data_IF_494846769346
#
_entry.id   IF_494846769346
#
_cell.length_a   1.000
_cell.length_b   1.000
_cell.length_c   1.000
_cell.angle_alpha   90.00
_cell.angle_beta   90.00
_cell.angle_gamma   90.00
#
_symmetry.space_group_name_H-M   'P 1'
#
loop_
_entity.id
_entity.type
_entity.pdbx_description
1 polymer ?
#
# COMPACT_ATOMS: atom_id res chain seq x y z
N UNK A 1 11.59 -11.72 -1.61
CA UNK A 1 11.03 -11.18 -0.76
C UNK A 1 10.84 -11.40 0.71
N UNK A 2 11.20 -12.86 1.51
CA UNK A 2 10.47 -12.81 2.63
C UNK A 2 10.91 -11.86 3.50
N UNK A 3 12.67 -11.32 3.61
CA UNK A 3 13.25 -10.60 4.54
C UNK A 3 12.79 -9.44 4.86
N UNK A 4 12.83 -8.80 3.87
CA UNK A 4 11.45 -7.04 3.50
C UNK A 4 10.10 -7.41 4.25
N UNK A 5 9.87 -8.17 4.37
CA UNK A 5 8.76 -8.95 4.98
C UNK A 5 8.33 -8.65 6.77
N UNK A 6 9.99 -8.71 6.91
CA UNK A 6 10.49 -8.74 8.43
C UNK A 6 10.34 -7.35 9.01
N UNK A 7 10.66 -6.28 7.81
CA UNK A 7 10.66 -4.81 8.26
C UNK A 7 9.97 -4.28 8.60
N UNK A 8 8.23 -4.62 7.40
CA UNK A 8 7.42 -3.82 7.57
C UNK A 8 6.16 -4.38 8.82
N UNK A 9 6.53 -5.56 8.65
CA UNK A 9 5.66 -6.53 9.68
C UNK A 9 6.41 -6.70 11.47
N UNK A 10 7.33 -5.90 11.49
CA UNK A 10 8.27 -5.24 12.72
C UNK A 10 7.06 -4.55 13.82
N UNK A 11 7.46 -5.24 15.04
CA UNK A 11 6.37 -4.70 16.10
C UNK A 11 6.58 -3.16 16.31
N UNK A 12 7.50 -2.59 16.30
CA UNK A 12 7.77 -0.83 16.50
C UNK A 12 9.25 -0.68 15.15
N UNK A 13 8.94 0.67 15.38
CA UNK A 13 10.00 1.25 14.38
C UNK A 13 11.12 0.84 14.36
N UNK A 14 11.67 0.77 15.68
CA UNK A 14 13.23 0.67 16.19
C UNK A 14 13.33 -0.83 15.67
N UNK A 15 12.42 -1.96 16.09
CA UNK A 15 12.91 -3.26 15.67
C UNK A 15 12.31 -3.25 13.95
N UNK A 16 11.91 -2.70 13.37
CA UNK A 16 12.02 -2.54 11.95
C UNK A 16 13.42 -1.79 11.32
N UNK A 17 13.90 -0.67 12.07
CA UNK A 17 15.49 -0.55 11.78
C UNK A 17 16.39 -1.49 11.51
N UNK A 18 16.16 -2.72 13.09
CA UNK A 18 17.12 -3.72 13.23
C UNK A 18 16.92 -4.50 11.89
N UNK A 19 16.02 -5.04 11.62
CA UNK A 19 15.37 -5.80 10.55
C UNK A 19 15.96 -5.19 9.06
N UNK A 20 15.99 -4.17 8.98
CA UNK A 20 16.41 -3.59 7.30
C UNK A 20 17.69 -2.99 8.26
N UNK A 21 18.97 -3.32 9.24
CA UNK A 21 19.91 -3.37 8.84
C UNK A 21 20.54 -5.03 8.86
N UNK A 22 19.46 -5.82 8.90
CA UNK A 22 19.64 -7.73 8.55
C UNK A 22 19.59 -7.70 7.38
N UNK A 23 18.84 -6.80 6.67
CA UNK A 23 18.27 -7.01 5.47
C UNK A 23 19.79 -6.25 4.06
N UNK A 24 20.07 -5.43 4.89
CA UNK A 24 21.28 -4.59 4.38
C UNK A 24 22.83 -5.65 4.55
N UNK A 25 22.82 -6.05 5.54
CA UNK A 25 24.16 -7.11 5.78
C UNK A 25 23.66 -7.97 4.76
N UNK A 26 22.77 -8.68 4.44
CA UNK A 26 22.68 -9.99 3.62
C UNK A 26 22.49 -9.37 1.97
N UNK A 27 22.00 -8.40 1.49
CA UNK A 27 21.58 -7.35 0.08
C UNK A 27 22.19 -6.87 -0.09
N UNK A 28 22.93 -5.97 0.66
CA UNK A 28 23.80 -4.67 0.19
C UNK A 28 24.45 -4.24 -0.79
N UNK A 29 24.95 -5.68 -0.73
CA UNK A 29 26.34 -6.36 -1.64
C UNK A 29 25.78 -6.19 -3.48
N UNK A 30 24.09 -6.87 -3.42
CA UNK A 30 23.87 -7.13 -4.50
C UNK A 30 22.69 -5.88 -4.72
N UNK A 31 21.84 -5.20 -4.11
CA UNK A 31 21.05 -4.35 -4.50
C UNK A 31 21.20 -3.02 -3.51
N UNK A 32 22.02 -2.21 -3.71
CA UNK A 32 22.82 -1.06 -3.18
C UNK A 32 21.92 0.27 -3.22
N UNK A 33 21.37 0.14 -4.39
CA UNK A 33 20.22 1.56 -4.67
C UNK A 33 19.16 0.84 -4.06
N UNK A 34 18.38 -0.16 -3.83
CA UNK A 34 16.94 -0.39 -3.44
C UNK A 34 17.46 0.11 -2.28
N UNK A 35 18.55 -0.24 -1.20
CA UNK A 35 18.46 0.07 0.23
C UNK A 35 19.07 1.54 0.58
N UNK A 36 19.40 2.05 -0.19
CA UNK A 36 19.72 3.57 -0.17
C UNK A 36 18.35 4.32 -0.18
N UNK A 37 17.37 4.02 -1.19
CA UNK A 37 16.06 4.17 -1.44
C UNK A 37 15.22 4.50 -0.21
N UNK A 38 15.52 3.03 0.50
CA UNK A 38 14.97 2.52 1.88
C UNK A 38 15.21 3.70 2.89
N UNK A 39 16.55 3.58 2.74
CA UNK A 39 17.19 4.44 4.30
C UNK A 39 16.46 6.06 3.68
N UNK A 40 17.41 6.72 2.52
CA UNK A 40 16.80 8.24 2.32
C UNK A 40 15.39 8.40 2.56
N UNK A 41 14.36 7.47 2.14
CA UNK A 41 12.89 7.26 2.28
C UNK A 41 12.42 6.80 3.67
N UNK A 42 13.21 6.70 5.07
CA UNK A 42 12.72 5.85 5.86
C UNK A 42 11.70 6.45 6.93
N UNK A 43 11.92 7.78 6.86
CA UNK A 43 11.51 9.26 7.64
C UNK A 43 9.82 8.94 7.07
N UNK A 44 9.83 8.61 5.68
CA UNK A 44 8.46 8.52 5.42
C UNK A 44 7.47 7.34 5.45
N UNK A 45 8.28 6.26 5.27
CA UNK A 45 8.29 4.60 4.83
C UNK A 45 7.54 4.80 7.07
N UNK A 46 8.61 5.17 7.84
CA UNK A 46 8.20 4.68 9.24
C UNK A 46 6.95 5.17 9.53
N UNK A 47 6.40 6.18 9.49
CA UNK A 47 5.06 6.99 9.74
C UNK A 47 4.46 5.88 9.89
N UNK A 48 4.06 4.83 8.79
CA UNK A 48 2.87 3.57 9.02
C UNK A 48 3.19 2.84 10.48
N UNK A 49 4.01 2.66 11.19
CA UNK A 49 4.32 2.15 12.90
C UNK A 49 3.69 3.20 13.53
N UNK A 50 3.04 4.09 13.82
CA UNK A 50 2.31 4.97 14.56
C UNK A 50 0.79 4.16 14.53
N UNK A 51 0.61 3.67 13.42
CA UNK A 51 -0.92 2.55 13.32
C UNK A 51 -0.52 1.72 13.98
N UNK A 52 -1.78 0.77 14.96
CA UNK A 52 -1.45 -0.52 15.48
C UNK A 52 -1.86 -1.40 14.25
N UNK A 53 -1.45 -2.75 14.60
CA UNK A 53 -0.97 -3.83 13.46
C UNK A 53 -2.23 -4.25 12.14
N UNK A 54 -3.58 -3.41 13.12
CA UNK A 54 -4.70 -4.00 12.17
C UNK A 54 -4.97 -2.97 11.46
N UNK A 55 -4.45 -1.81 11.65
CA UNK A 55 -4.81 -0.61 10.67
C UNK A 55 -3.45 -0.75 9.34
N UNK A 56 -2.25 -1.11 9.85
CA UNK A 56 -0.82 -1.53 9.26
C UNK A 56 -1.29 -2.67 8.22
N UNK A 57 -2.06 -3.47 8.24
CA UNK A 57 -2.32 -4.60 7.27
C UNK A 57 -3.03 -4.51 6.54
N UNK A 58 -3.97 -3.26 6.38
CA UNK A 58 -4.38 -2.52 5.62
C UNK A 58 -3.45 -2.09 4.63
N UNK A 59 -2.60 -1.33 4.99
CA UNK A 59 -1.68 -0.20 4.24
C UNK A 59 -0.54 -1.02 3.28
N UNK A 60 0.29 -2.17 4.13
CA UNK A 60 1.10 -2.97 3.26
C UNK A 60 0.65 -3.70 2.18
N UNK A 61 -0.97 -4.54 2.27
CA UNK A 61 -1.62 -4.75 1.47
C UNK A 61 -1.71 -4.44 0.10
N UNK A 62 -0.42 -4.75 -0.80
CA UNK A 62 -0.33 -4.46 -2.42
C UNK A 62 -2.09 -5.03 -3.24
N UNK A 63 -2.11 -6.04 -2.82
CA UNK A 63 -3.11 -6.69 -3.51
C UNK A 63 -4.51 -5.98 -4.56
N UNK A 64 -4.87 -5.23 -3.67
CA UNK A 64 -5.93 -3.89 -4.31
C UNK A 64 -5.05 -2.63 -5.39
N UNK A 65 -4.00 -2.44 -4.90
CA UNK A 65 -3.59 -1.38 -6.27
C UNK A 65 -2.80 -2.61 -7.03
N UNK A 66 -2.33 -3.79 -6.92
CA UNK A 66 -1.78 -4.25 -7.79
C UNK A 66 -3.22 -5.26 -9.22
N UNK A 67 -4.10 -5.25 -8.57
CA UNK A 67 -5.03 -6.03 -8.97
C UNK A 67 -5.53 -4.69 -10.24
N UNK A 68 -5.72 -3.55 -9.51
CA UNK A 68 -6.07 -1.81 -10.39
C UNK A 68 -5.29 -1.95 -11.77
N UNK A 69 -3.84 -1.90 -11.25
CA UNK A 69 -2.24 -1.33 -12.25
C UNK A 69 -2.12 -2.61 -13.01
N UNK A 70 -2.77 -4.06 -13.15
CA UNK A 70 -3.00 -4.57 -13.71
C UNK A 70 -3.88 -5.43 -14.95
N UNK A 71 -5.48 -4.80 -14.11
CA UNK A 71 -6.45 -4.31 -15.55
C UNK A 71 -5.85 -3.37 -16.17
N UNK A 72 -5.38 -1.77 -15.63
CA UNK A 72 -5.07 -0.92 -16.42
C UNK A 72 -4.04 -1.62 -17.67
N UNK A 73 -2.78 -1.93 -17.13
CA UNK A 73 -1.31 -2.39 -17.85
C UNK A 73 -2.66 -3.60 -19.15
N UNK A 74 -3.44 -4.08 -18.61
CA UNK A 74 -4.05 -5.42 -20.00
C UNK A 74 -5.08 -4.55 -20.51
N UNK A 75 -5.67 -3.39 -20.70
CA UNK A 75 -6.13 -2.50 -21.13
C UNK A 75 -5.50 -1.86 -22.53
N UNK A 76 -4.40 -1.12 -21.82
CA UNK A 76 -3.55 -0.41 -22.51
C UNK A 76 -2.67 -1.36 -23.05
N UNK A 77 -2.43 -2.81 -22.95
CA UNK A 77 -1.47 -3.24 -23.69
C UNK A 77 -1.48 -3.37 -25.32
N UNK A 78 -2.64 -3.41 -25.59
CA UNK A 78 -2.29 -3.59 -27.47
C UNK A 78 -2.68 -2.04 -27.49
N UNK A 79 -2.56 -1.10 -27.34
CA UNK A 79 -2.79 0.30 -27.48
C UNK A 79 -1.50 1.21 -27.56
N UNK A 80 -0.47 1.13 -28.71
CA UNK A 80 0.86 1.83 -28.33
C UNK A 80 0.68 3.46 -28.13
N UNK A 81 -0.22 3.68 -29.11
CA UNK A 81 -0.65 5.22 -28.88
C UNK A 81 -2.22 5.59 -28.87
N UNK A 82 -2.40 6.56 -27.96
CA UNK A 82 -3.41 7.02 -27.76
C UNK A 82 -3.75 8.44 -28.61
N UNK A 83 -5.07 8.93 -29.37
CA UNK A 83 -4.82 10.20 -30.21
C UNK A 83 -4.64 11.15 -29.04
N UNK A 84 -5.46 11.27 -28.08
CA UNK A 84 -5.09 12.33 -27.40
C UNK A 84 -5.49 11.77 -25.24
N UNK A 85 -5.15 12.57 -24.45
CA UNK A 85 -5.54 12.35 -22.79
C UNK A 85 -6.52 11.66 -22.61
N UNK A 86 -8.09 12.21 -23.66
CA UNK A 86 -9.44 11.75 -22.93
C UNK A 86 -9.87 10.70 -24.24
N UNK A 87 -9.08 10.06 -25.09
CA UNK A 87 -9.24 8.79 -25.61
C UNK A 87 -8.55 7.61 -24.29
N UNK A 88 -7.23 7.73 -23.79
CA UNK A 88 -6.94 6.90 -22.64
C UNK A 88 -7.32 7.19 -21.13
N UNK A 89 -8.06 8.51 -20.89
CA UNK A 89 -8.91 8.70 -19.55
C UNK A 89 -9.97 7.75 -19.77
N UNK A 90 -10.64 7.95 -21.34
CA UNK A 90 -12.45 7.25 -21.11
C UNK A 90 -11.53 5.43 -20.75
N UNK A 91 -10.92 5.06 -21.88
CA UNK A 91 -10.22 3.55 -21.65
C UNK A 91 -10.12 3.58 -20.13
N UNK A 92 -9.09 3.97 -19.71
CA UNK A 92 -8.74 3.60 -17.86
C UNK A 92 -10.41 3.74 -17.02
N UNK A 93 -11.23 4.59 -17.31
CA UNK A 93 -12.19 4.74 -16.73
C UNK A 93 -13.35 3.63 -17.06
N UNK A 94 -13.41 2.95 -18.43
CA UNK A 94 -14.43 1.88 -18.52
C UNK A 94 -13.69 0.75 -17.72
N UNK A 95 -12.36 0.50 -17.36
CA UNK A 95 -11.91 -0.21 -17.06
C UNK A 95 -11.80 -0.47 -15.23
N UNK A 96 -11.84 0.57 -14.71
CA UNK A 96 -12.45 0.93 -13.51
C UNK A 96 -14.02 0.61 -13.25
N UNK A 97 -15.00 0.95 -14.01
CA UNK A 97 -16.09 0.94 -13.98
C UNK A 97 -16.20 -0.73 -13.75
N UNK A 98 -15.59 -1.36 -14.43
CA UNK A 98 -15.81 -2.85 -14.51
C UNK A 98 -14.76 -3.61 -14.05
N UNK A 99 -13.86 -3.55 -13.20
CA UNK A 99 -13.25 -3.51 -11.88
C UNK A 99 -14.16 -2.94 -10.47
N UNK A 100 -14.86 -1.68 -10.35
CA UNK A 100 -15.39 -1.44 -9.50
C UNK A 100 -16.78 -2.10 -9.41
N UNK A 101 -17.44 -2.79 -10.09
CA UNK A 101 -18.78 -3.77 -9.64
C UNK A 101 -18.26 -4.94 -9.55
N UNK A 102 -16.87 -5.34 -9.28
CA UNK A 102 -16.35 -6.60 -8.96
C UNK A 102 -16.08 -6.69 -7.23
N UNK A 103 -16.01 -5.22 -6.78
CA UNK A 103 -15.73 -5.11 -5.51
C UNK A 103 -17.25 -5.33 -4.58
N UNK A 104 -17.46 -5.92 -4.14
CA UNK A 104 -18.31 -6.65 -3.43
C UNK A 104 -18.08 -6.80 -2.39
N UNK A 105 -16.78 -7.30 -1.85
CA UNK A 105 -16.70 -7.95 -0.15
C UNK A 105 -16.04 -6.49 0.04
N UNK A 106 -16.54 -6.14 1.63
CA UNK A 106 -15.55 -5.52 2.60
C UNK A 106 -14.18 -5.44 2.95
N UNK A 107 -13.44 -4.92 3.19
CA UNK A 107 -12.16 -4.95 3.42
C UNK A 107 -12.57 -5.67 4.78
N UNK A 108 -11.19 -6.98 4.76
CA UNK A 108 -10.94 -7.69 5.82
C UNK A 108 -10.82 -7.11 7.15
N UNK A 109 -11.27 -7.21 8.09
CA UNK A 109 -11.15 -7.10 9.80
C UNK A 109 -11.74 -5.39 9.61
N UNK A 110 -12.47 -5.13 8.69
CA UNK A 110 -12.93 -3.35 8.74
C UNK A 110 -13.18 -2.72 10.20
N UNK A 111 -14.06 -3.48 10.51
CA UNK A 111 -14.71 -3.14 12.24
C UNK A 111 -13.49 -2.76 13.18
N UNK A 112 -12.28 -3.79 13.18
CA UNK A 112 -11.38 -3.62 14.35
C UNK A 112 -10.90 -2.62 13.36
N UNK A 113 -10.54 -2.53 12.15
CA UNK A 113 -9.48 -0.66 12.15
C UNK A 113 -10.33 -0.09 12.46
N UNK A 114 -11.69 0.49 12.34
CA UNK A 114 -12.66 1.53 12.38
C UNK A 114 -12.68 1.68 13.53
N UNK A 115 -12.61 0.75 14.96
CA UNK A 115 -12.85 1.20 15.95
C UNK A 115 -10.89 1.74 16.37
N UNK A 116 -9.84 1.12 16.39
CA UNK A 116 -9.10 1.91 16.25
C UNK A 116 -8.22 3.44 15.71
N UNK A 117 -9.46 3.60 14.29
CA UNK A 117 -9.16 4.45 13.83
C UNK A 117 -10.52 5.75 14.74
N UNK A 118 -11.12 4.85 15.51
CA UNK A 118 -12.72 6.15 16.57
C UNK A 118 -12.13 6.17 17.31
N UNK A 119 -11.03 5.62 18.06
CA UNK A 119 -9.97 5.84 19.30
C UNK A 119 -8.81 7.12 18.95
N UNK A 120 -7.93 6.83 17.90
CA UNK A 120 -7.22 7.34 17.22
C UNK A 120 -7.37 8.88 16.76
N UNK A 121 -8.49 9.09 15.89
CA UNK A 121 -8.94 9.92 15.71
C UNK A 121 -10.60 10.87 15.77
N UNK A 122 -10.87 10.32 17.37
CA UNK A 122 -12.05 10.94 18.04
C UNK A 122 -12.68 12.29 17.44
N UNK A 123 -12.12 13.25 17.76
CA UNK A 123 -12.56 14.15 17.26
C UNK A 123 -12.76 14.43 15.63
N UNK A 124 -12.93 13.80 14.58
CA UNK A 124 -12.87 13.46 13.71
C UNK A 124 -13.70 12.46 13.35
N UNK A 125 -14.41 11.59 13.74
CA UNK A 125 -15.20 10.57 13.52
C UNK A 125 -16.09 10.66 14.32
N UNK A 126 -16.48 11.06 15.65
CA UNK A 126 -17.83 11.43 16.21
C UNK A 126 -18.64 11.75 15.80
N UNK A 127 -18.62 12.83 14.64
CA UNK A 127 -19.59 13.44 13.76
C UNK A 127 -19.91 12.75 12.79
N UNK A 128 -19.39 11.29 12.72
CA UNK A 128 -20.20 10.28 11.26
C UNK A 128 -20.42 9.04 11.91
N UNK A 129 -20.51 8.71 13.30
CA UNK A 129 -20.68 7.22 13.76
C UNK A 129 -21.78 7.58 15.09
N UNK A 130 -22.74 8.91 14.50
CA UNK A 130 -23.94 8.88 15.32
C UNK A 130 -24.85 8.92 14.43
#
# INVERSE_FOLDING_TARGET
MTDLKKVYKAPTEESALQELEMVEAKWGKKYPLVLKSWRNNWANISVFFKYPEEIRKTIYTTNIVENVHRQFRKVTKNRSVFPNDDSLKKMLYLAYRDLHKKWTMPVRDWTFSLSQFAIIFEERLSKYLN
#
